data_IF_703739488886
#
_entry.id   IF_703739488886
#
_cell.length_a   1.000
_cell.length_b   1.000
_cell.length_c   1.000
_cell.angle_alpha   90.00
_cell.angle_beta   90.00
_cell.angle_gamma   90.00
#
_symmetry.space_group_name_H-M   'P 1'
#
loop_
_entity.id
_entity.type
_entity.pdbx_description
1 polymer ?
#
# COMPACT_ATOMS: atom_id res chain seq x y z
N UNK A 1 11.66 26.01 -18.41
CA UNK A 1 11.64 25.06 -17.75
C UNK A 1 12.33 23.48 -18.40
N UNK A 2 13.23 23.45 -17.60
CA UNK A 2 14.27 22.42 -18.50
C UNK A 2 14.05 20.80 -17.21
N UNK A 3 13.54 20.30 -18.86
CA UNK A 3 13.85 18.35 -18.26
C UNK A 3 15.02 17.88 -18.28
N UNK A 4 16.01 17.30 -17.16
CA UNK A 4 17.30 17.22 -17.05
C UNK A 4 17.03 15.62 -17.35
N UNK A 5 18.37 15.74 -18.34
CA UNK A 5 19.09 14.18 -19.01
C UNK A 5 20.10 13.80 -18.92
N UNK A 6 20.89 14.73 -17.89
CA UNK A 6 22.22 14.48 -17.95
C UNK A 6 22.70 14.37 -16.22
N UNK A 7 23.65 13.28 -15.60
CA UNK A 7 23.90 13.56 -14.46
C UNK A 7 24.54 14.91 -13.99
N UNK A 8 25.47 15.66 -14.88
CA UNK A 8 26.04 16.86 -14.04
C UNK A 8 24.96 17.87 -14.01
N UNK A 9 23.49 18.14 -14.54
CA UNK A 9 22.47 18.94 -14.84
C UNK A 9 21.77 18.68 -13.37
N UNK A 10 21.74 17.14 -12.91
CA UNK A 10 20.70 17.16 -11.92
C UNK A 10 21.70 16.92 -10.65
N UNK A 11 22.85 17.08 -10.19
CA UNK A 11 23.39 17.03 -9.10
C UNK A 11 23.59 18.72 -9.06
N UNK A 12 23.46 19.74 -10.05
CA UNK A 12 23.41 21.17 -9.98
C UNK A 12 21.95 21.54 -9.78
N UNK A 13 21.11 20.71 -9.71
CA UNK A 13 19.59 21.21 -9.47
C UNK A 13 19.41 20.43 -7.88
N UNK A 14 19.70 19.21 -7.63
CA UNK A 14 20.13 18.80 -6.35
C UNK A 14 20.57 19.59 -5.61
N UNK A 15 21.77 20.21 -5.60
CA UNK A 15 21.86 21.35 -4.83
C UNK A 15 21.35 22.24 -3.93
N UNK A 16 20.65 22.63 -4.97
CA UNK A 16 19.70 23.99 -4.50
C UNK A 16 17.99 23.63 -4.01
N UNK A 17 18.38 21.89 -3.89
CA UNK A 17 17.17 21.16 -3.05
C UNK A 17 17.67 21.01 -1.70
N UNK A 18 18.01 20.40 -1.87
CA UNK A 18 19.24 20.32 -0.26
C UNK A 18 19.43 20.91 0.67
N UNK A 19 19.37 22.52 0.07
CA UNK A 19 19.42 23.58 1.12
C UNK A 19 17.40 23.92 1.59
N UNK A 20 16.73 23.26 1.68
CA UNK A 20 15.62 22.91 2.26
C UNK A 20 15.52 22.34 3.05
N UNK A 21 14.51 22.30 3.91
CA UNK A 21 14.01 21.70 5.17
C UNK A 21 12.93 19.97 4.58
N UNK A 22 12.76 20.30 3.15
CA UNK A 22 11.86 19.02 2.71
C UNK A 22 11.84 19.19 1.26
N UNK A 23 11.41 18.08 0.41
CA UNK A 23 11.73 17.83 -1.01
C UNK A 23 10.13 17.23 -0.91
N UNK A 24 9.04 17.88 -2.03
CA UNK A 24 8.27 17.23 -2.33
C UNK A 24 8.54 16.34 -3.57
N UNK A 25 8.29 15.05 -3.48
CA UNK A 25 8.67 14.32 -4.53
C UNK A 25 7.57 13.44 -5.16
N UNK A 26 7.65 13.25 -6.69
CA UNK A 26 6.45 12.28 -7.21
C UNK A 26 6.76 11.43 -8.29
N UNK A 27 6.49 10.51 -8.89
CA UNK A 27 6.98 9.64 -10.00
C UNK A 27 6.20 9.37 -10.89
N UNK A 28 6.38 9.26 -12.17
CA UNK A 28 5.32 8.54 -13.50
C UNK A 28 6.04 7.17 -13.72
N UNK A 29 5.40 6.20 -13.76
CA UNK A 29 5.67 5.14 -14.41
C UNK A 29 4.87 4.32 -14.94
N UNK A 30 5.54 3.51 -15.75
CA UNK A 30 4.65 1.74 -16.28
C UNK A 30 4.72 0.70 -15.60
N UNK A 31 3.78 0.28 -15.27
CA UNK A 31 3.35 -1.34 -15.14
C UNK A 31 2.30 -2.07 -15.89
N UNK A 32 1.98 -2.10 -16.64
CA UNK A 32 0.93 -2.65 -17.24
C UNK A 32 1.54 -4.20 -17.77
N UNK A 33 2.53 -4.31 -18.21
CA UNK A 33 2.81 -5.79 -18.90
C UNK A 33 3.99 -6.04 -17.89
N UNK A 34 4.88 -5.26 -17.41
CA UNK A 34 6.34 -5.40 -16.41
C UNK A 34 5.77 -6.10 -14.76
N UNK A 35 6.32 -6.74 -14.61
CA UNK A 35 6.65 -6.99 -12.64
C UNK A 35 7.03 -5.92 -12.01
N UNK A 36 8.16 -5.32 -12.68
CA UNK A 36 8.48 -4.14 -11.86
C UNK A 36 8.18 -2.94 -13.03
N UNK A 37 7.72 -1.92 -11.91
CA UNK A 37 7.21 -0.74 -12.16
C UNK A 37 8.92 -0.16 -12.98
N UNK A 38 8.41 0.58 -14.28
CA UNK A 38 9.00 1.31 -15.41
C UNK A 38 9.73 2.73 -14.95
N UNK A 39 10.20 3.67 -14.29
CA UNK A 39 10.25 4.78 -13.93
C UNK A 39 10.38 5.66 -15.00
N UNK A 40 9.76 6.42 -15.58
CA UNK A 40 9.19 7.14 -16.84
C UNK A 40 9.42 8.60 -16.66
N UNK A 41 9.43 9.17 -15.32
CA UNK A 41 8.99 10.43 -15.12
C UNK A 41 9.91 10.50 -13.20
N UNK A 42 10.93 11.52 -12.71
CA UNK A 42 10.66 12.09 -11.36
C UNK A 42 10.51 13.50 -11.49
N UNK A 43 9.36 13.63 -10.50
CA UNK A 43 9.11 15.30 -10.02
C UNK A 43 9.73 15.13 -8.70
N UNK A 44 10.38 16.71 -8.55
CA UNK A 44 10.97 17.29 -7.66
C UNK A 44 10.41 18.79 -6.78
N UNK A 45 10.01 18.79 -5.87
CA UNK A 45 9.87 20.51 -5.43
C UNK A 45 10.65 21.01 -4.28
N UNK A 46 11.50 22.39 -3.78
CA UNK A 46 11.59 22.49 -2.71
C UNK A 46 10.66 24.00 -2.51
N UNK A 47 10.76 24.76 -1.83
CA UNK A 47 10.45 26.62 -2.07
C UNK A 47 11.19 26.85 -3.05
N UNK A 48 12.25 26.43 -3.35
CA UNK A 48 13.30 27.48 -3.80
C UNK A 48 13.55 26.92 -5.23
N UNK A 49 13.22 25.52 -5.77
CA UNK A 49 13.47 24.88 -6.93
C UNK A 49 11.94 23.93 -7.31
N UNK A 50 12.04 24.04 -8.85
CA UNK A 50 11.27 22.26 -9.16
C UNK A 50 12.31 22.19 -10.24
N UNK A 51 12.53 21.01 -10.33
CA UNK A 51 13.09 20.46 -10.85
C UNK A 51 12.10 18.91 -11.81
N UNK A 52 11.76 18.58 -12.87
CA UNK A 52 11.75 17.37 -13.63
C UNK A 52 12.99 16.25 -14.47
N UNK A 53 13.21 15.35 -13.78
CA UNK A 53 14.06 13.86 -14.50
C UNK A 53 13.79 13.13 -15.16
N UNK A 54 14.58 13.18 -16.29
CA UNK A 54 13.90 12.01 -17.50
C UNK A 54 15.00 10.81 -16.67
N UNK A 55 14.29 10.03 -16.44
CA UNK A 55 15.57 8.52 -16.00
C UNK A 55 15.84 7.64 -17.06
N UNK A 56 14.72 7.77 -18.25
CA UNK A 56 15.28 6.99 -19.25
C UNK A 56 16.60 7.48 -20.39
N UNK A 57 16.64 8.54 -19.89
CA UNK A 57 17.83 9.41 -20.84
C UNK A 57 18.98 8.30 -20.26
N UNK A 58 20.02 8.03 -21.59
CA UNK A 58 21.00 6.95 -21.75
C UNK A 58 22.22 7.65 -20.97
N UNK A 59 22.32 9.11 -20.60
CA UNK A 59 23.17 10.04 -19.92
C UNK A 59 23.14 10.27 -18.71
N UNK A 60 22.19 9.66 -17.94
CA UNK A 60 22.13 10.11 -16.77
C UNK A 60 22.38 8.95 -15.37
N UNK A 61 22.94 9.13 -14.72
CA UNK A 61 22.73 8.07 -13.64
C UNK A 61 21.92 9.16 -12.22
N UNK A 62 21.01 8.05 -11.92
CA UNK A 62 19.92 8.82 -10.97
C UNK A 62 20.54 8.18 -9.04
N UNK A 63 22.32 8.05 -9.28
CA UNK A 63 22.70 8.04 -7.49
C UNK A 63 22.79 9.01 -7.19
N UNK A 64 22.82 10.11 -7.57
CA UNK A 64 22.25 11.42 -7.02
C UNK A 64 20.89 11.99 -6.01
N UNK A 65 20.38 10.94 -6.90
CA UNK A 65 18.91 11.28 -6.17
C UNK A 65 18.13 10.29 -5.16
N UNK A 66 19.51 9.15 -5.79
CA UNK A 66 18.61 8.17 -4.33
C UNK A 66 19.40 8.59 -2.86
N UNK A 67 20.51 9.68 -3.56
CA UNK A 67 21.44 9.89 -2.14
C UNK A 67 20.45 10.62 -1.51
N UNK A 68 20.09 11.58 -2.38
CA UNK A 68 18.80 12.69 -1.89
C UNK A 68 17.47 12.10 -0.98
N UNK A 69 17.28 10.96 -1.58
CA UNK A 69 16.18 9.77 -0.56
C UNK A 69 16.32 9.44 0.49
N UNK A 70 18.06 8.89 0.56
CA UNK A 70 18.35 8.11 1.53
C UNK A 70 18.77 9.82 2.94
N UNK A 71 18.69 11.18 2.73
CA UNK A 71 19.38 12.30 3.05
C UNK A 71 18.47 12.45 4.32
N UNK A 72 19.27 12.00 5.61
CA UNK A 72 18.24 12.31 6.93
C UNK A 72 17.71 13.27 7.38
N UNK A 73 18.74 14.60 6.56
CA UNK A 73 18.13 15.96 7.11
C UNK A 73 16.80 16.66 6.75
N UNK A 74 16.82 16.17 4.85
CA UNK A 74 15.48 16.38 4.43
C UNK A 74 14.09 15.90 4.78
N UNK A 75 13.01 16.38 4.78
CA UNK A 75 11.78 15.67 4.48
C UNK A 75 11.69 15.46 3.31
N UNK A 76 11.47 13.91 2.84
CA UNK A 76 10.65 13.56 1.50
C UNK A 76 8.94 13.37 1.75
N UNK A 77 8.37 14.85 1.12
CA UNK A 77 6.84 14.09 0.72
C UNK A 77 6.26 13.75 -0.16
N UNK A 78 5.72 13.22 -0.16
CA UNK A 78 4.24 12.35 -1.01
C UNK A 78 3.41 12.28 -1.06
N UNK A 79 2.10 11.73 -1.91
CA UNK A 79 0.95 11.82 -2.15
C UNK A 79 1.12 10.70 -2.26
N UNK A 80 0.36 9.55 -1.12
CA UNK A 80 -0.11 8.06 -1.38
C UNK A 80 1.32 7.47 -2.02
N UNK A 81 2.13 7.68 -1.31
CA UNK A 81 3.58 7.32 -1.34
C UNK A 81 4.24 5.74 -1.80
N UNK A 82 3.13 4.79 -1.48
CA UNK A 82 3.49 3.54 -1.80
C UNK A 82 4.20 2.57 -3.00
N UNK A 83 3.80 3.57 -4.03
CA UNK A 83 4.65 2.72 -5.31
C UNK A 83 5.08 3.49 -5.88
N UNK A 84 5.30 4.88 -5.47
CA UNK A 84 6.53 5.76 -5.76
C UNK A 84 8.08 4.91 -4.76
N UNK A 85 7.69 4.57 -3.60
CA UNK A 85 8.45 3.92 -2.82
C UNK A 85 8.92 2.59 -3.55
N UNK A 86 8.21 2.07 -4.05
CA UNK A 86 8.09 0.42 -4.32
C UNK A 86 9.17 0.82 -5.70
N UNK A 87 9.30 1.70 -6.31
CA UNK A 87 9.90 2.18 -7.77
C UNK A 87 11.37 2.45 -7.03
N UNK A 88 11.25 3.45 -6.03
CA UNK A 88 12.24 3.85 -5.55
C UNK A 88 13.23 2.51 -4.83
N UNK A 89 12.86 1.96 -4.84
CA UNK A 89 13.59 0.83 -3.68
C UNK A 89 14.18 0.00 -4.41
N UNK A 90 13.45 -0.71 -5.75
CA UNK A 90 13.66 -1.53 -6.56
C UNK A 90 14.69 -0.79 -7.41
N UNK A 91 14.77 -0.04 -7.54
CA UNK A 91 15.79 0.68 -8.53
C UNK A 91 17.31 0.91 -7.44
N UNK A 92 17.24 1.74 -6.67
CA UNK A 92 17.93 2.33 -5.85
C UNK A 92 18.39 1.61 -4.11
N UNK A 93 17.61 0.46 -4.01
CA UNK A 93 17.73 -0.26 -2.87
C UNK A 93 17.46 1.13 -1.77
N UNK A 94 16.89 1.95 -1.87
CA UNK A 94 16.78 3.03 -0.68
C UNK A 94 14.83 3.42 -0.65
N UNK A 95 14.49 2.92 0.62
CA UNK A 95 13.45 3.88 1.25
C UNK A 95 13.48 5.13 1.59
N UNK A 96 13.08 6.16 1.18
CA UNK A 96 13.16 7.35 1.51
C UNK A 96 12.64 7.87 2.79
N UNK A 97 14.13 8.35 3.74
CA UNK A 97 13.62 8.80 4.95
C UNK A 97 14.31 10.19 5.15
N UNK A 98 13.09 10.99 6.11
CA UNK A 98 12.29 10.86 6.91
C UNK A 98 11.57 11.06 6.05
N UNK A 99 10.17 10.51 5.89
CA UNK A 99 9.13 10.56 5.22
C UNK A 99 7.85 11.12 5.84
N UNK A 100 6.94 11.98 4.70
CA UNK A 100 6.07 12.37 5.17
C UNK A 100 4.97 11.79 3.63
N UNK A 101 4.05 11.56 4.09
CA UNK A 101 2.82 11.27 3.02
C UNK A 101 1.68 11.86 3.56
N UNK A 102 1.08 12.70 2.83
CA UNK A 102 -0.14 13.96 2.60
C UNK A 102 -1.31 13.22 2.70
N UNK A 103 -1.31 11.91 1.54
CA UNK A 103 -2.52 11.09 1.98
C UNK A 103 -3.19 11.14 3.45
N UNK A 104 -2.31 10.11 4.44
CA UNK A 104 -2.38 9.16 5.69
C UNK A 104 -2.43 10.87 6.36
N UNK A 105 -1.63 11.70 6.22
CA UNK A 105 -1.73 13.16 7.11
C UNK A 105 -3.25 13.65 6.72
N UNK A 106 -3.83 13.93 5.62
CA UNK A 106 -5.35 14.55 5.00
C UNK A 106 -6.03 13.36 5.70
N UNK A 107 -5.80 11.80 6.21
CA UNK A 107 -7.01 11.22 6.61
C UNK A 107 -7.18 11.18 7.78
N UNK A 108 -5.69 11.42 8.74
CA UNK A 108 -5.78 11.96 10.07
C UNK A 108 -6.39 13.44 10.53
N UNK A 109 -6.20 14.23 9.39
CA UNK A 109 -6.56 15.72 9.68
C UNK A 109 -8.27 15.70 9.29
N UNK A 110 -8.73 14.44 8.93
CA UNK A 110 -10.18 14.61 8.55
C UNK A 110 -10.29 14.91 7.30
N UNK A 111 -9.66 14.99 6.07
CA UNK A 111 -10.30 15.32 4.76
C UNK A 111 -10.40 13.68 4.08
N UNK A 112 -11.28 12.74 4.88
CA UNK A 112 -11.66 11.69 4.24
C UNK A 112 -11.07 10.31 4.56
N UNK A 113 -10.95 9.15 4.04
CA UNK A 113 -9.64 7.74 4.24
C UNK A 113 -9.72 7.90 2.39
N UNK A 114 -8.53 7.77 2.29
CA UNK A 114 -7.47 8.04 0.68
C UNK A 114 -7.87 8.83 0.05
N UNK A 115 -7.95 10.19 0.26
CA UNK A 115 -8.57 11.17 -0.39
C UNK A 115 -7.54 11.40 -1.76
N UNK A 116 -7.80 11.54 -3.05
CA UNK A 116 -7.23 11.94 -4.05
C UNK A 116 -6.48 13.09 -4.11
N UNK A 117 -5.13 13.63 -4.84
CA UNK A 117 -4.20 14.71 -4.61
C UNK A 117 -5.18 15.99 -5.35
N UNK A 118 -5.95 15.76 -6.25
CA UNK A 118 -6.49 16.66 -6.84
C UNK A 118 -7.84 17.31 -5.81
N UNK A 119 -8.30 16.53 -4.91
CA UNK A 119 -9.25 16.69 -3.86
C UNK A 119 -8.79 17.32 -2.63
N UNK A 120 -7.09 17.28 -2.42
CA UNK A 120 -6.75 17.33 -1.06
C UNK A 120 -5.54 19.00 -1.42
N UNK A 121 -5.39 19.30 -2.89
CA UNK A 121 -5.04 20.34 -3.16
C UNK A 121 -6.41 21.27 -3.61
N UNK A 122 -7.55 20.67 -3.88
CA UNK A 122 -8.08 21.82 -3.99
C UNK A 122 -9.15 22.23 -2.65
N UNK A 123 -9.43 21.25 -1.59
CA UNK A 123 -9.33 21.43 -0.53
C UNK A 123 -8.42 22.33 0.03
N UNK A 124 -7.28 22.44 0.31
CA UNK A 124 -6.36 23.05 1.20
C UNK A 124 -5.88 24.39 0.16
N UNK A 125 -5.84 24.28 -1.08
CA UNK A 125 -4.80 25.47 -1.58
C UNK A 125 -6.37 26.73 -2.53
N UNK A 126 -6.95 26.05 -2.50
CA UNK A 126 -8.38 26.28 -3.57
C UNK A 126 -8.64 25.94 -5.29
N UNK A 127 -7.32 25.47 -5.54
CA UNK A 127 -6.81 25.65 -7.11
C UNK A 127 -7.24 23.65 -7.45
N UNK A 128 -7.57 24.24 -8.63
CA UNK A 128 -7.87 22.61 -9.34
C UNK A 128 -7.37 22.47 -10.71
N UNK A 129 -6.72 20.84 -10.43
CA UNK A 129 -5.48 20.30 -11.14
C UNK A 129 -6.20 19.95 -12.89
N UNK A 130 -5.56 19.93 -13.37
CA UNK A 130 -6.10 19.44 -14.75
C UNK A 130 -5.22 18.22 -14.61
N UNK A 131 -6.37 17.13 -15.28
CA UNK A 131 -5.94 15.54 -15.26
C UNK A 131 -6.13 14.80 -16.36
N UNK A 132 -6.08 15.39 -17.35
CA UNK A 132 -5.96 15.06 -18.56
C UNK A 132 -4.73 14.59 -19.12
N UNK A 133 -3.64 14.44 -18.24
CA UNK A 133 -2.37 13.86 -18.60
C UNK A 133 -2.07 12.44 -18.05
N UNK A 134 -3.13 12.51 -16.44
CA UNK A 134 -2.74 11.44 -16.21
C UNK A 134 -2.84 9.67 -16.51
N UNK A 135 -3.57 9.45 -17.47
CA UNK A 135 -3.66 8.07 -18.38
C UNK A 135 -2.83 8.25 -19.40
N UNK A 136 -1.62 9.18 -20.00
CA UNK A 136 -0.46 9.15 -21.05
C UNK A 136 0.26 8.02 -20.78
N UNK A 137 0.70 7.62 -21.93
CA UNK A 137 2.32 6.84 -22.13
C UNK A 137 3.12 7.81 -21.60
N UNK A 138 3.83 7.56 -20.46
CA UNK A 138 5.11 8.35 -19.63
C UNK A 138 6.25 7.80 -20.51
N UNK A 139 6.27 6.68 -21.13
CA UNK A 139 7.53 5.79 -21.77
C UNK A 139 7.67 6.76 -23.36
N UNK A 140 6.86 7.57 -23.69
CA UNK A 140 6.85 8.29 -25.13
C UNK A 140 7.71 9.49 -25.06
N UNK A 141 8.74 9.67 -25.74
CA UNK A 141 9.85 10.83 -26.11
C UNK A 141 9.66 11.45 -27.29
N UNK A 142 9.43 12.93 -27.37
CA UNK A 142 9.69 14.10 -26.11
C UNK A 142 8.35 13.90 -25.85
N UNK A 143 8.55 14.47 -24.19
CA UNK A 143 7.04 14.61 -23.48
C UNK A 143 6.37 15.80 -24.07
N UNK A 144 4.91 15.79 -24.09
CA UNK A 144 4.72 16.89 -24.08
C UNK A 144 4.59 17.60 -23.34
N UNK A 145 4.01 19.26 -23.48
CA UNK A 145 3.90 20.32 -22.64
C UNK A 145 2.94 20.29 -21.67
N UNK A 146 2.00 19.53 -21.86
CA UNK A 146 0.97 19.16 -21.01
C UNK A 146 1.64 18.40 -20.04
N UNK A 147 1.79 17.32 -20.45
CA UNK A 147 2.67 16.13 -19.52
C UNK A 147 3.68 16.97 -18.48
N UNK A 148 4.36 17.60 -19.03
CA UNK A 148 5.14 18.46 -18.37
C UNK A 148 4.63 19.24 -17.31
N UNK A 149 3.83 20.27 -17.61
CA UNK A 149 2.61 21.14 -16.85
C UNK A 149 2.20 20.21 -15.59
N UNK A 150 1.37 19.33 -16.39
CA UNK A 150 0.78 18.48 -15.36
C UNK A 150 1.48 17.92 -13.83
N UNK A 151 2.84 17.17 -14.39
CA UNK A 151 4.07 16.24 -13.45
C UNK A 151 4.38 17.50 -12.62
N UNK A 152 4.96 18.85 -12.89
CA UNK A 152 5.03 20.27 -12.03
C UNK A 152 3.92 20.46 -11.40
N UNK A 153 2.94 20.39 -11.50
CA UNK A 153 1.38 20.29 -10.51
C UNK A 153 1.92 19.70 -9.51
N UNK A 154 1.90 17.85 -9.79
CA UNK A 154 1.83 17.02 -8.73
C UNK A 154 2.89 17.54 -7.75
N UNK A 155 3.76 18.01 -7.89
CA UNK A 155 5.28 18.51 -7.02
C UNK A 155 4.98 20.20 -6.21
N UNK A 156 4.54 21.08 -6.90
CA UNK A 156 4.88 22.31 -6.68
C UNK A 156 3.22 22.40 -5.31
N UNK A 157 2.11 22.35 -5.50
CA UNK A 157 0.89 22.11 -4.89
C UNK A 157 1.12 21.41 -3.31
N UNK A 158 1.93 19.95 -3.46
CA UNK A 158 2.02 19.42 -2.64
C UNK A 158 2.98 20.05 -1.59
N UNK A 159 3.64 21.18 -1.93
CA UNK A 159 4.19 21.93 -0.70
C UNK A 159 3.51 22.80 0.28
N UNK A 160 2.44 22.81 -0.98
CA UNK A 160 1.17 23.91 0.56
C UNK A 160 0.51 23.21 0.79
N UNK A 161 0.16 21.78 0.45
CA UNK A 161 -0.67 20.92 1.29
C UNK A 161 0.34 20.46 2.27
N UNK A 162 1.81 19.83 2.41
CA UNK A 162 2.54 19.72 3.27
C UNK A 162 2.35 20.50 4.30
N UNK A 163 2.73 22.02 4.06
CA UNK A 163 3.02 22.82 5.02
C UNK A 163 1.89 22.77 5.97
N UNK A 164 0.27 22.68 5.25
CA UNK A 164 -1.23 23.49 5.97
C UNK A 164 -1.31 22.04 6.84
N UNK A 165 -1.01 20.69 6.16
CA UNK A 165 -1.25 19.88 7.18
C UNK A 165 0.05 19.66 8.30
N UNK A 166 1.19 19.81 8.02
CA UNK A 166 1.79 19.53 9.19
C UNK A 166 1.50 20.85 9.68
N UNK A 167 1.09 21.71 9.96
CA UNK A 167 0.52 22.90 10.69
C UNK A 167 -0.82 22.39 11.45
N UNK A 168 -1.89 21.77 10.94
CA UNK A 168 -2.83 21.15 11.55
C UNK A 168 -2.76 19.29 12.29
N UNK A 169 -1.68 19.03 12.08
CA UNK A 169 -1.23 18.21 12.61
C UNK A 169 -1.06 18.09 14.16
N UNK A 170 0.01 19.49 14.05
CA UNK A 170 1.00 20.23 15.00
C UNK A 170 -0.13 21.13 16.64
N UNK A 171 -1.44 21.45 15.64
CA UNK A 171 -2.21 22.02 16.51
C UNK A 171 -3.16 21.14 17.00
N UNK A 172 -3.32 20.14 16.26
CA UNK A 172 -4.23 19.09 16.80
C UNK A 172 -3.15 17.97 17.73
N UNK A 173 -2.18 18.21 17.91
CA UNK A 173 -1.54 17.34 18.77
C UNK A 173 -1.65 15.71 17.99
N UNK A 174 -1.54 15.87 16.82
CA UNK A 174 -1.90 14.57 16.13
C UNK A 174 -0.31 13.57 15.34
N UNK A 175 0.68 14.58 15.44
CA UNK A 175 1.90 14.20 14.65
C UNK A 175 2.00 12.85 15.02
N UNK A 176 2.41 12.11 16.18
CA UNK A 176 2.59 10.77 16.40
C UNK A 176 1.63 9.89 16.07
N UNK A 177 0.65 10.27 15.47
CA UNK A 177 -0.29 9.48 14.89
C UNK A 177 0.01 9.15 13.34
N UNK A 178 0.79 9.74 12.46
CA UNK A 178 1.62 9.67 11.71
C UNK A 178 3.19 8.28 11.72
N UNK A 179 3.51 8.54 13.17
CA UNK A 179 4.89 7.40 12.95
C UNK A 179 3.99 6.12 12.93
N UNK A 180 3.25 6.12 13.25
CA UNK A 180 2.53 4.12 12.98
C UNK A 180 2.32 3.64 11.71
N UNK A 181 1.51 5.21 11.11
CA UNK A 181 1.11 4.42 9.58
C UNK A 181 2.57 4.78 8.55
N UNK A 182 3.41 5.32 8.86
CA UNK A 182 4.68 5.47 8.27
C UNK A 182 5.40 4.47 8.35
N UNK A 183 5.46 3.88 9.48
CA UNK A 183 6.03 2.44 9.85
C UNK A 183 5.97 1.55 8.90
N UNK A 184 4.78 1.56 8.41
CA UNK A 184 4.56 0.67 7.64
C UNK A 184 5.31 0.92 5.74
N UNK A 185 5.22 1.49 5.52
CA UNK A 185 5.87 2.36 4.23
C UNK A 185 7.58 2.43 4.27
N UNK A 186 7.92 2.47 5.75
CA UNK A 186 9.43 2.13 5.56
C UNK A 186 9.65 0.87 5.82
N UNK A 187 9.04 -0.02 5.84
CA UNK A 187 9.49 -1.58 6.36
C UNK A 187 9.51 -1.89 4.97
N UNK A 188 11.22 -2.84 4.81
CA UNK A 188 11.33 -3.03 3.48
C UNK A 188 10.38 -4.64 3.08
N UNK A 189 9.96 -5.29 3.92
CA UNK A 189 8.56 -6.63 3.79
C UNK A 189 7.63 -5.77 3.29
N UNK A 190 7.03 -4.58 3.05
CA UNK A 190 6.12 -3.76 2.39
C UNK A 190 6.40 -3.88 0.53
N UNK A 191 7.92 -4.13 0.63
CA UNK A 191 7.74 -4.16 -0.89
C UNK A 191 8.95 -5.21 -1.35
N UNK A 192 9.55 -5.87 -0.97
CA UNK A 192 10.23 -7.25 -0.98
C UNK A 192 9.00 -8.34 -0.04
N UNK A 193 8.57 -8.84 -0.98
CA UNK A 193 7.54 -10.02 -0.35
C UNK A 193 8.22 -11.33 -0.71
N UNK A 194 8.85 -11.87 0.48
CA UNK A 194 9.22 -12.94 0.28
C UNK A 194 8.19 -14.06 -0.11
N UNK A 195 9.29 -14.88 -1.11
CA UNK A 195 8.58 -16.00 -1.53
C UNK A 195 7.74 -16.49 -1.15
N UNK A 196 8.12 -17.30 0.26
CA UNK A 196 7.17 -18.29 1.29
C UNK A 196 6.55 -17.75 1.31
N UNK A 197 5.73 -16.38 1.68
CA UNK A 197 4.68 -15.44 1.58
C UNK A 197 3.81 -15.34 0.27
N UNK A 198 4.61 -15.88 -0.95
CA UNK A 198 3.67 -14.90 -1.84
C UNK A 198 2.20 -15.48 -2.13
N UNK A 199 1.77 -16.93 -1.44
CA UNK A 199 1.01 -17.27 -0.97
C UNK A 199 -0.75 -16.61 -0.44
N UNK A 200 0.20 -16.01 0.65
CA UNK A 200 -0.63 -15.24 1.38
C UNK A 200 -1.08 -13.99 1.04
N UNK A 201 -1.29 -13.37 -0.68
CA UNK A 201 -1.63 -12.99 -1.42
C UNK A 201 -2.64 -13.62 -2.56
N UNK A 202 -2.52 -15.30 -2.76
CA UNK A 202 -3.34 -15.19 -3.85
C UNK A 202 -4.79 -15.57 -3.16
N UNK A 203 -5.58 -15.20 -4.41
CA UNK A 203 -7.54 -14.70 -3.75
C UNK A 203 -7.56 -16.11 -4.09
N UNK A 204 -8.25 -16.36 -2.82
CA UNK A 204 -9.60 -17.64 -3.35
C UNK A 204 -9.51 -18.41 -1.97
N UNK A 205 -10.40 -19.70 -1.16
CA UNK A 205 -10.03 -20.66 -0.56
C UNK A 205 -9.41 -21.76 -0.54
N UNK A 206 -9.02 -21.86 0.20
CA UNK A 206 -7.85 -23.51 0.91
C UNK A 206 -8.82 -24.07 2.06
N UNK A 207 -8.78 -25.23 1.59
CA UNK A 207 -9.82 -25.77 2.74
C UNK A 207 -8.91 -27.02 3.63
N UNK A 208 -8.18 -27.86 3.12
CA UNK A 208 -7.38 -28.89 3.46
C UNK A 208 -5.65 -28.35 3.80
N UNK A 209 -4.78 -28.90 4.47
CA UNK A 209 -3.95 -28.71 4.83
C UNK A 209 -3.28 -28.95 3.75
N UNK A 210 -3.24 -30.26 2.91
CA UNK A 210 -2.26 -30.43 2.07
C UNK A 210 -2.23 -29.73 0.83
N UNK A 211 -3.39 -28.93 0.40
CA UNK A 211 -3.76 -28.09 -0.65
C UNK A 211 -3.36 -26.83 -0.48
N UNK A 212 -3.16 -26.49 1.05
CA UNK A 212 -2.25 -25.04 1.46
C UNK A 212 -0.54 -25.67 1.28
N UNK A 213 -0.23 -26.35 1.59
CA UNK A 213 1.16 -26.98 1.09
C UNK A 213 1.62 -27.01 -0.02
N UNK A 214 1.01 -27.26 -1.22
CA UNK A 214 0.64 -27.22 -2.59
C UNK A 214 0.69 -25.89 -3.02
N UNK A 215 -0.17 -25.03 -2.93
CA UNK A 215 -0.42 -23.29 -3.01
C UNK A 215 0.66 -22.98 -2.41
N UNK A 216 1.27 -22.90 -1.41
CA UNK A 216 2.60 -22.85 -0.80
C UNK A 216 3.79 -22.35 -2.13
N UNK A 217 4.26 -23.48 -2.36
CA UNK A 217 5.29 -23.76 -3.95
C UNK A 217 4.91 -23.59 -4.85
N UNK A 218 3.59 -23.77 -5.26
CA UNK A 218 3.60 -22.98 -6.36
C UNK A 218 3.37 -21.15 -6.29
N UNK A 219 2.63 -21.00 -5.20
CA UNK A 219 3.13 -19.51 -5.39
C UNK A 219 4.01 -18.94 -5.52
N UNK A 220 5.43 -19.06 -4.57
CA UNK A 220 6.54 -18.97 -4.76
C UNK A 220 7.02 -19.44 -6.11
N UNK A 221 6.97 -20.54 -6.52
CA UNK A 221 7.31 -20.63 -8.10
C UNK A 221 6.87 -19.46 -8.85
N UNK A 222 5.11 -18.97 -8.82
CA UNK A 222 5.06 -18.34 -9.67
C UNK A 222 5.12 -16.82 -9.55
N UNK A 223 5.75 -16.40 -8.33
CA UNK A 223 6.64 -15.25 -7.94
C UNK A 223 8.11 -15.41 -8.26
N UNK A 224 8.84 -16.17 -8.16
CA UNK A 224 10.14 -16.58 -8.75
C UNK A 224 10.14 -16.36 -10.21
N UNK A 225 9.31 -17.18 -11.12
CA UNK A 225 8.96 -16.98 -12.47
C UNK A 225 8.88 -15.49 -13.35
N UNK A 226 7.33 -15.04 -12.24
CA UNK A 226 7.17 -13.73 -12.61
C UNK A 226 8.23 -12.36 -12.70
N UNK A 227 8.95 -12.82 -11.28
CA UNK A 227 10.41 -11.94 -11.37
C UNK A 227 11.10 -11.72 -12.77
N UNK A 228 11.77 -13.29 -12.48
CA UNK A 228 12.26 -13.71 -13.94
C UNK A 228 12.60 -13.56 -15.06
N UNK A 229 11.14 -13.31 -15.70
CA UNK A 229 10.65 -12.70 -16.92
C UNK A 229 9.91 -11.48 -16.85
N UNK A 230 9.90 -10.70 -15.48
CA UNK A 230 9.75 -9.48 -15.61
C UNK A 230 8.25 -9.07 -15.90
N UNK A 231 7.25 -10.41 -16.07
CA UNK A 231 6.08 -10.00 -16.63
C UNK A 231 4.73 -10.12 -14.92
N UNK A 232 3.70 -9.72 -15.35
CA UNK A 232 2.92 -9.47 -13.73
C UNK A 232 2.29 -10.62 -13.84
N UNK A 233 2.20 -11.46 -12.26
CA UNK A 233 1.73 -12.65 -11.67
C UNK A 233 0.35 -13.20 -12.54
N UNK A 234 -0.62 -12.72 -12.88
CA UNK A 234 -1.62 -12.82 -13.57
C UNK A 234 -1.42 -12.87 -15.18
N UNK A 235 -0.11 -12.62 -15.57
CA UNK A 235 -0.13 -13.01 -17.31
C UNK A 235 0.47 -14.47 -17.04
N UNK A 236 1.67 -14.71 -15.89
CA UNK A 236 2.02 -15.98 -15.84
C UNK A 236 0.66 -16.88 -15.66
N UNK A 237 0.46 -17.13 -14.66
CA UNK A 237 -0.81 -17.84 -14.45
C UNK A 237 -1.59 -16.97 -13.17
N UNK A 238 -2.85 -17.11 -13.43
CA UNK A 238 -3.59 -16.36 -12.15
C UNK A 238 -4.06 -17.38 -11.35
N UNK A 239 -4.96 -16.26 -10.05
CA UNK A 239 -5.12 -17.25 -9.01
C UNK A 239 -6.12 -18.31 -8.89
N UNK A 240 -7.20 -18.08 -9.69
CA UNK A 240 -8.07 -18.76 -9.72
C UNK A 240 -7.42 -20.30 -10.33
N UNK A 241 -6.28 -20.37 -11.36
CA UNK A 241 -5.80 -21.15 -11.50
C UNK A 241 -4.35 -22.01 -10.75
N UNK A 242 -4.20 -21.19 -9.33
CA UNK A 242 -3.24 -21.66 -8.37
C UNK A 242 -4.14 -22.54 -7.45
N UNK A 243 -5.62 -21.79 -7.53
CA UNK A 243 -6.17 -22.75 -6.98
C UNK A 243 -6.71 -23.96 -6.88
N UNK A 244 -6.96 -24.00 -7.91
CA UNK A 244 -7.27 -25.06 -8.91
C UNK A 244 -6.34 -26.52 -8.89
N UNK A 245 -5.20 -25.61 -9.11
CA UNK A 245 -4.10 -26.44 -9.08
C UNK A 245 -3.64 -27.24 -7.94
N UNK A 246 -3.71 -26.56 -6.85
CA UNK A 246 -3.55 -26.77 -5.36
C UNK A 246 -4.49 -27.87 -5.01
N UNK A 247 -5.90 -27.56 -4.68
CA UNK A 247 -7.05 -28.35 -4.91
C UNK A 247 -6.88 -29.44 -5.39
N UNK A 248 -6.57 -29.74 -7.18
CA UNK A 248 -6.76 -30.95 -8.22
C UNK A 248 -5.05 -31.52 -7.39
N UNK A 249 -4.19 -31.22 -7.73
CA UNK A 249 -3.25 -31.85 -7.69
C UNK A 249 -2.67 -32.43 -8.49
N UNK A 250 -2.15 -31.92 -9.81
CA UNK A 250 -1.99 -33.12 -11.22
C UNK A 250 -0.49 -33.32 -10.92
N UNK A 251 -0.62 -34.80 -11.36
CA UNK A 251 0.87 -35.12 -10.64
C UNK A 251 1.85 -35.22 -12.38
N UNK A 252 0.96 -34.86 -13.68
CA UNK A 252 2.26 -34.76 -14.75
C UNK A 252 1.34 -33.34 -15.85
N UNK A 253 2.27 -33.11 -16.65
CA UNK A 253 2.03 -32.01 -17.40
C UNK A 253 0.49 -32.28 -18.31
N UNK A 254 0.25 -34.23 -18.53
CA UNK A 254 -1.04 -33.96 -19.23
C UNK A 254 -2.04 -33.78 -18.15
N UNK A 255 -2.02 -33.78 -17.18
CA UNK A 255 -2.97 -33.69 -15.96
C UNK A 255 -3.49 -31.80 -15.74
N UNK A 256 -2.37 -31.30 -16.54
CA UNK A 256 -2.37 -29.56 -16.08
C UNK A 256 -3.13 -29.33 -17.26
N UNK A 257 -3.03 -29.95 -18.55
CA UNK A 257 -3.88 -29.71 -19.55
C UNK A 257 -5.76 -30.16 -19.24
N UNK A 258 -5.79 -30.69 -18.70
CA UNK A 258 -7.00 -30.56 -18.06
C UNK A 258 -7.87 -29.80 -17.28
N UNK A 259 -7.52 -28.62 -16.78
CA UNK A 259 -7.71 -27.72 -15.69
C UNK A 259 -8.26 -27.21 -16.22
N UNK A 260 -9.28 -26.55 -15.47
CA UNK A 260 -10.64 -25.61 -16.24
C UNK A 260 -9.79 -24.33 -16.33
N UNK A 261 -9.26 -23.91 -15.69
CA UNK A 261 -8.85 -22.77 -15.59
C UNK A 261 -7.53 -22.06 -16.29
N UNK A 262 -6.56 -22.92 -16.88
CA UNK A 262 -5.90 -23.16 -17.86
C UNK A 262 -6.09 -22.78 -18.62
N UNK A 263 -6.00 -21.65 -20.11
CA UNK A 263 -6.15 -21.74 -21.31
C UNK A 263 -5.65 -22.30 -22.14
N UNK A 264 -5.43 -22.47 -23.19
CA UNK A 264 -4.64 -23.53 -24.18
C UNK A 264 -3.39 -22.89 -24.14
N UNK A 265 -3.07 -21.51 -24.52
CA UNK A 265 -1.53 -21.06 -24.51
C UNK A 265 -1.03 -20.41 -23.50
N UNK A 266 -1.31 -21.33 -22.22
CA UNK A 266 -0.67 -20.86 -20.88
C UNK A 266 1.09 -21.04 -20.60
N UNK A 267 1.16 -21.81 -21.07
CA UNK A 267 2.79 -22.44 -21.05
C UNK A 267 3.69 -21.79 -22.24
N UNK A 268 3.55 -20.21 -22.34
CA UNK A 268 4.04 -19.49 -23.23
C UNK A 268 5.62 -19.59 -23.27
N UNK A 269 6.57 -20.20 -21.75
CA UNK A 269 7.43 -19.87 -21.86
C UNK A 269 8.19 -21.45 -21.52
N UNK A 270 7.45 -22.59 -21.82
CA UNK A 270 7.72 -24.01 -21.70
C UNK A 270 8.17 -24.01 -20.07
N UNK A 271 7.30 -24.15 -19.31
CA UNK A 271 7.46 -23.94 -17.89
C UNK A 271 6.54 -25.04 -17.20
N UNK A 272 5.65 -25.86 -17.70
CA UNK A 272 5.11 -26.70 -17.05
C UNK A 272 5.67 -27.66 -16.28
N UNK A 273 6.91 -28.20 -17.18
CA UNK A 273 7.73 -29.47 -16.02
C UNK A 273 8.06 -28.56 -14.58
N UNK A 274 8.57 -27.17 -14.21
CA UNK A 274 8.94 -26.53 -13.29
C UNK A 274 7.77 -26.42 -11.96
N UNK A 275 6.16 -26.63 -12.67
CA UNK A 275 5.34 -26.04 -12.27
C UNK A 275 4.82 -27.35 -11.25
N UNK A 276 4.77 -28.35 -12.16
CA UNK A 276 4.61 -30.27 -11.59
C UNK A 276 5.81 -30.21 -10.60
N UNK A 277 6.79 -30.03 -10.82
CA UNK A 277 7.92 -30.19 -9.79
C UNK A 277 7.16 -29.07 -8.50
N UNK A 278 7.37 -28.06 -8.70
CA UNK A 278 6.40 -27.14 -7.43
C UNK A 278 5.89 -28.29 -6.41
N UNK A 279 4.63 -28.41 -6.87
CA UNK A 279 3.34 -29.39 -6.86
C UNK A 279 4.16 -30.60 -6.42
N UNK A 280 5.08 -31.74 -6.33
CA UNK A 280 5.53 -32.34 -6.45
C UNK A 280 6.42 -31.87 -4.65
N UNK A 281 6.89 -30.83 -5.16
CA UNK A 281 7.70 -30.59 -3.75
C UNK A 281 6.29 -30.08 -2.58
N UNK A 282 5.50 -29.47 -2.86
CA UNK A 282 4.13 -29.10 -2.38
C UNK A 282 3.45 -30.61 -1.19
N UNK A 283 3.69 -31.55 -2.34
CA UNK A 283 2.83 -32.54 -1.68
C UNK A 283 3.93 -33.73 -1.01
N UNK A 284 4.85 -32.98 -0.88
CA UNK A 284 6.33 -33.46 0.03
C UNK A 284 6.53 -33.02 1.33
N UNK A 285 5.64 -31.67 1.53
CA UNK A 285 5.93 -31.16 3.17
C UNK A 285 4.98 -31.69 3.87
N UNK A 286 5.87 -31.35 5.17
CA UNK A 286 5.08 -31.79 6.34
C UNK A 286 4.18 -31.13 7.18
N UNK A 287 2.84 -31.69 7.35
CA UNK A 287 1.65 -30.64 7.27
C UNK A 287 1.82 -30.11 9.23
N UNK A 288 2.78 -30.65 9.20
CA UNK A 288 2.96 -30.09 11.20
C UNK A 288 3.56 -28.52 10.93
N UNK A 289 4.30 -28.53 9.83
CA UNK A 289 5.08 -26.95 9.27
C UNK A 289 4.00 -26.17 9.01
N UNK A 290 2.89 -25.82 8.69
CA UNK A 290 2.23 -25.52 7.90
C UNK A 290 1.33 -24.18 9.38
N UNK A 291 1.40 -23.27 8.47
CA UNK A 291 -0.01 -22.44 9.48
C UNK A 291 -1.01 -22.92 9.57
N UNK A 292 -1.88 -22.98 10.49
CA UNK A 292 -3.31 -23.23 11.10
C UNK A 292 -3.93 -22.83 9.61
N UNK A 293 -4.58 -23.25 9.06
CA UNK A 293 -5.71 -22.77 8.43
C UNK A 293 -6.52 -21.43 9.17
N UNK A 294 -7.41 -20.50 8.13
CA UNK A 294 -8.24 -19.67 9.03
C UNK A 294 -9.54 -20.77 9.38
N UNK A 295 -9.71 -21.24 10.83
CA UNK A 295 -10.92 -21.08 11.27
C UNK A 295 -11.64 -20.60 10.68
N UNK A 296 -13.12 -20.68 9.81
CA UNK A 296 -14.36 -19.95 9.93
C UNK A 296 -15.20 -20.31 10.73
N UNK A 297 -15.13 -19.30 11.81
CA UNK A 297 -16.40 -19.24 13.06
C UNK A 297 -17.38 -18.47 12.47
N UNK A 298 -18.30 -19.33 11.82
CA UNK A 298 -19.27 -18.66 11.90
C UNK A 298 -19.62 -17.42 12.98
N UNK A 299 -19.72 -16.46 12.90
CA UNK A 299 -20.92 -15.59 13.79
C UNK A 299 -21.85 -16.03 14.29
N UNK A 300 -21.75 -15.94 15.74
CA UNK A 300 -23.52 -16.28 15.83
C UNK A 300 -24.13 -14.56 16.33
N UNK A 301 -25.03 -15.18 16.90
CA UNK A 301 -25.92 -13.95 17.16
C UNK A 301 -25.62 -13.21 18.08
N UNK A 302 -25.10 -13.70 18.81
CA UNK A 302 -24.25 -12.93 20.24
C UNK A 302 -23.41 -11.64 19.34
N UNK A 303 -22.15 -12.75 18.82
CA UNK A 303 -20.74 -12.07 18.57
C UNK A 303 -21.31 -10.66 17.01
N UNK A 304 -22.53 -11.17 16.58
CA UNK A 304 -23.47 -10.11 15.33
C UNK A 304 -24.01 -8.81 16.32
N UNK A 305 -24.26 -9.47 17.16
CA UNK A 305 -24.91 -7.48 18.40
C UNK A 305 -23.52 -7.32 18.73
N UNK A 306 -23.00 -8.06 18.93
CA UNK A 306 -21.35 -7.12 19.52
C UNK A 306 -21.17 -6.28 18.76
N UNK A 307 -20.73 -6.93 17.38
CA UNK A 307 -20.44 -5.46 16.03
C UNK A 307 -21.05 -4.69 16.05
N UNK A 308 -22.34 -4.71 16.30
CA UNK A 308 -23.13 -3.43 15.77
C UNK A 308 -23.28 -2.87 17.09
N UNK A 309 -22.70 -3.28 18.15
CA UNK A 309 -22.25 -1.99 18.93
C UNK A 309 -20.94 -1.83 18.95
N UNK A 310 -20.19 -2.27 18.55
CA UNK A 310 -18.87 -1.55 18.16
C UNK A 310 -18.92 -0.72 17.20
N UNK A 311 -19.66 -0.89 16.02
CA UNK A 311 -19.74 0.12 15.06
C UNK A 311 -20.48 1.48 15.19
N UNK A 312 -21.15 0.85 16.28
CA UNK A 312 -21.93 2.59 16.92
C UNK A 312 -20.46 3.30 17.88
N UNK A 313 -20.01 2.71 18.65
CA UNK A 313 -18.72 3.16 19.07
C UNK A 313 -18.08 3.78 18.16
N UNK A 314 -17.53 3.01 17.34
CA UNK A 314 -16.69 3.42 16.46
C UNK A 314 -17.06 4.84 15.27
N UNK A 315 -18.39 4.84 15.44
CA UNK A 315 -18.92 6.21 14.65
C UNK A 315 -18.79 7.63 15.69
N UNK A 316 -19.32 7.21 17.12
CA UNK A 316 -18.89 8.12 18.01
C UNK A 316 -17.81 8.61 18.20
N UNK A 317 -17.09 7.80 18.39
CA UNK A 317 -15.42 8.61 18.63
C UNK A 317 -14.82 8.71 17.21
N UNK A 318 -15.06 8.08 15.74
CA UNK A 318 -14.84 8.89 14.59
C UNK A 318 -15.22 10.66 14.74
N UNK A 319 -16.50 10.68 15.06
CA UNK A 319 -17.14 12.14 15.00
C UNK A 319 -16.35 12.44 16.04
N UNK A 320 -16.33 12.70 17.52
CA UNK A 320 -15.42 13.41 18.07
C UNK A 320 -13.85 13.67 17.84
N UNK A 321 -13.64 12.99 16.55
CA UNK A 321 -12.27 12.93 16.52
C UNK A 321 -12.21 13.82 15.05
N UNK A 322 -13.00 13.81 14.29
CA UNK A 322 -13.49 14.61 13.29
C UNK A 322 -12.68 13.96 12.06
N UNK A 323 -12.70 12.46 12.30
CA UNK A 323 -11.87 11.65 11.36
C UNK A 323 -13.20 10.47 10.52
N UNK A 324 -12.77 9.78 9.93
CA UNK A 324 -13.24 8.70 9.20
C UNK A 324 -13.68 7.89 9.82
N UNK A 325 -14.38 6.58 10.16
CA UNK A 325 -14.33 5.50 11.02
C UNK A 325 -13.31 4.04 10.55
N UNK A 326 -12.96 4.14 8.89
CA UNK A 326 -12.35 3.39 8.55
C UNK A 326 -10.88 3.81 8.41
N UNK A 327 -10.63 4.80 8.88
CA UNK A 327 -9.03 4.93 9.54
C UNK A 327 -8.86 4.40 11.10
N UNK A 328 -9.86 3.96 11.95
CA UNK A 328 -9.68 3.84 13.05
C UNK A 328 -9.84 2.46 12.97
N UNK A 329 -10.66 1.76 12.42
CA UNK A 329 -10.65 0.07 12.59
C UNK A 329 -11.80 -0.08 10.97
N UNK A 330 -11.26 -1.59 10.87
CA UNK A 330 -11.99 -1.84 9.61
C UNK A 330 -13.36 -2.96 10.02
N UNK A 331 -14.11 -3.57 9.38
CA UNK A 331 -15.02 -4.70 9.93
C UNK A 331 -14.39 -5.74 10.17
N UNK A 332 -13.34 -6.30 9.63
CA UNK A 332 -12.37 -7.35 9.59
C UNK A 332 -11.77 -7.35 11.41
N UNK A 333 -11.09 -5.75 11.67
CA UNK A 333 -10.83 -5.41 13.02
C UNK A 333 -12.15 -5.69 13.98
N UNK A 334 -12.85 -5.36 14.00
CA UNK A 334 -14.66 -5.11 14.90
C UNK A 334 -14.71 -7.21 15.07
N UNK A 335 -14.88 -7.56 13.70
CA UNK A 335 -15.16 -9.10 14.01
C UNK A 335 -13.78 -9.94 14.73
N UNK A 336 -12.77 -9.80 14.55
CA UNK A 336 -11.70 -10.25 15.60
C UNK A 336 -12.33 -9.45 17.43
N UNK A 337 -12.39 -8.31 17.31
CA UNK A 337 -12.72 -7.68 18.68
C UNK A 337 -13.56 -8.52 19.24
N UNK A 338 -14.84 -8.44 18.39
CA UNK A 338 -15.71 -9.07 19.17
C UNK A 338 -16.12 -10.71 19.20
N UNK A 339 -15.24 -11.10 18.45
CA UNK A 339 -14.67 -12.87 18.82
C UNK A 339 -13.80 -12.99 20.08
N UNK A 340 -13.35 -12.01 20.54
CA UNK A 340 -12.44 -12.39 21.74
C UNK A 340 -11.18 -11.96 21.27
N UNK A 341 -10.67 -12.07 20.03
CA UNK A 341 -9.37 -12.09 19.59
C UNK A 341 -8.88 -9.95 20.57
N UNK A 342 -8.57 -9.90 21.70
CA UNK A 342 -8.35 -8.91 22.27
C UNK A 342 -6.30 -9.17 22.34
N UNK A 343 -5.78 -9.20 20.74
CA UNK A 343 -3.98 -9.10 21.09
C UNK A 343 -3.32 -8.13 19.77
N UNK A 344 -1.93 -8.14 19.91
CA UNK A 344 -1.67 -7.43 19.08
C UNK A 344 -1.58 -6.84 17.82
N UNK A 345 -2.14 -8.21 17.09
CA UNK A 345 -2.72 -7.80 15.76
C UNK A 345 -3.33 -7.31 14.98
N UNK A 346 -4.26 -6.58 15.86
CA UNK A 346 -5.17 -6.10 15.42
C UNK A 346 -5.34 -4.35 15.42
N UNK A 347 -4.96 -3.97 14.21
CA UNK A 347 -4.75 -2.23 14.15
C UNK A 347 -5.45 -1.32 15.08
N UNK A 348 -6.55 -1.48 15.63
CA UNK A 348 -7.48 -0.84 15.94
C UNK A 348 -7.43 -0.90 17.72
N UNK A 349 -6.43 -2.07 18.24
CA UNK A 349 -5.93 -2.11 19.26
C UNK A 349 -4.45 -1.71 19.76
N UNK A 350 -3.95 -0.90 18.84
CA UNK A 350 -2.60 -0.19 19.04
C UNK A 350 -2.31 1.16 18.76
N UNK A 351 -1.23 1.48 19.50
CA UNK A 351 -1.19 2.35 19.13
C UNK A 351 -2.19 3.97 19.36
N UNK A 352 -2.35 4.87 18.50
CA UNK A 352 -3.27 5.94 18.36
C UNK A 352 -4.67 5.46 18.78
N UNK A 353 -4.61 4.56 17.55
CA UNK A 353 -6.12 3.73 17.38
C UNK A 353 -6.71 3.09 18.94
N UNK A 354 -6.01 2.58 19.52
CA UNK A 354 -5.98 1.84 21.07
C UNK A 354 -6.52 3.17 21.93
N UNK A 355 -5.87 4.59 21.60
CA UNK A 355 -5.71 4.85 22.96
C UNK A 355 -7.48 6.25 22.81
N UNK A 356 -8.09 5.95 21.33
CA UNK A 356 -9.01 6.56 21.26
C UNK A 356 -10.54 5.74 21.08
N UNK A 357 -9.90 4.36 20.28
CA UNK A 357 -11.24 3.69 19.84
C UNK A 357 -10.85 2.53 21.16
N UNK A 358 -9.68 1.70 20.49
CA UNK A 358 -9.52 0.20 21.29
C UNK A 358 -9.97 0.12 23.06
N UNK A 359 -9.18 1.17 23.48
CA UNK A 359 -9.67 1.06 25.27
C UNK A 359 -10.84 1.15 25.41
N UNK A 360 -11.85 2.30 25.01
CA UNK A 360 -13.17 2.22 24.74
C UNK A 360 -13.79 0.81 24.06
N UNK A 361 -13.59 0.18 23.49
CA UNK A 361 -14.01 -1.06 23.11
C UNK A 361 -13.96 -2.13 23.78
N UNK A 362 -12.58 -2.28 24.52
CA UNK A 362 -12.60 -3.57 25.61
C UNK A 362 -13.59 -2.64 26.69
N UNK A 363 -13.56 -1.50 27.14
CA UNK A 363 -14.43 -1.40 28.73
C UNK A 363 -15.28 -2.00 28.33
N UNK A 364 -16.40 -1.27 26.87
CA UNK A 364 -17.66 -1.75 26.40
C UNK A 364 -17.91 -3.11 26.60
N UNK A 365 -16.97 -4.18 25.88
CA UNK A 365 -17.00 -5.61 26.38
C UNK A 365 -16.76 -6.35 27.44
N UNK A 366 -16.67 -5.41 28.47
CA UNK A 366 -16.40 -5.92 29.92
C UNK A 366 -17.73 -5.38 30.75
N UNK A 367 -18.60 -4.46 29.79
CA UNK A 367 -19.78 -4.17 30.43
C UNK A 367 -19.72 -3.00 31.46
N UNK A 368 -18.49 -2.25 31.34
CA UNK A 368 -18.22 -0.96 32.22
C UNK A 368 -18.74 0.06 31.34
N UNK A 369 -18.82 0.49 30.17
CA UNK A 369 -19.37 1.58 29.25
C UNK A 369 -20.93 1.00 28.47
N UNK A 370 -22.23 1.82 28.75
CA UNK A 370 -23.16 1.61 27.94
C UNK A 370 -23.23 3.04 27.06
N UNK A 371 -24.60 2.55 26.43
CA UNK A 371 -24.77 3.73 25.30
C UNK A 371 -26.56 4.21 26.25
N UNK A 372 -26.60 5.57 25.65
CA UNK A 372 -28.00 5.69 25.66
C UNK A 372 -27.83 7.00 24.77
N UNK A 373 -29.74 7.15 24.88
CA UNK A 373 -30.12 8.15 23.85
C UNK A 373 -30.15 9.71 24.90
N UNK A 374 -29.67 11.00 24.26
CA UNK A 374 -30.26 12.01 24.99
C UNK A 374 -30.05 13.37 23.61
N UNK A 375 -31.12 14.04 23.68
CA UNK A 375 -31.41 14.79 23.09
C UNK A 375 -31.24 14.42 21.60
N UNK A 376 -31.74 13.34 20.84
CA UNK A 376 -31.01 12.19 20.15
C UNK A 376 -29.96 12.19 19.18
N UNK A 377 -28.97 12.34 20.18
CA UNK A 377 -27.76 12.33 20.29
C UNK A 377 -27.56 10.49 21.21
N UNK A 378 -26.89 9.74 20.56
CA UNK A 378 -26.18 8.29 21.46
C UNK A 378 -24.66 8.64 21.69
N UNK A 379 -24.79 8.88 23.23
CA UNK A 379 -23.70 9.06 24.24
C UNK A 379 -22.73 7.65 24.61
N UNK A 380 -22.27 7.69 25.23
CA UNK A 380 -21.79 6.19 26.02
C UNK A 380 -21.76 7.10 27.88
N UNK A 381 -21.92 6.18 29.04
CA UNK A 381 -21.84 5.87 30.05
C UNK A 381 -21.01 5.20 31.12
N UNK A 382 -20.24 5.51 31.77
CA UNK A 382 -19.63 4.43 32.59
C UNK A 382 -21.22 3.38 33.59
N UNK A 383 -20.70 2.57 33.69
CA UNK A 383 -21.39 1.67 34.43
C UNK A 383 -21.24 1.30 35.49
#
# INVERSE_FOLDING_TARGET
MKLITQTTDLEIALTTLRNSDFVTVDTEFIRETTFWPQLCLIQLASPGATVLIDPISQDIDLKPFFDLMADKKIVKVFHAARQDIETIYHLGGVIPFPLFDTQIAGSICGFGDSISYDQIVQRCTGNQLDKSSRFTDWSCRPLSEKQLLYALADVTYLRDVYLLLKKQLEKNKRTHWMDDEIAILLTPKTYDIPEDEAWKKVKGKIKKPRELAVLQKIAAWRERKAQQYNIPRRHLIKDECLIEIATQQPKDEAALKHLRSLNKNWDKFSIAHTLIKAVHEGLEVDLATLPALPKYNPLNETSSAIIDLLKVLLKLVANENGITPKIIATSNDLEKIANGCIKKNIPAMNGWRYEIFGQKAEQMLKGKIGFYLSNGKINTKQL
#
